data_IF_371496212667
#
_entry.id   IF_371496212667
#
_cell.length_a   1.000
_cell.length_b   1.000
_cell.length_c   1.000
_cell.angle_alpha   90.00
_cell.angle_beta   90.00
_cell.angle_gamma   90.00
#
_symmetry.space_group_name_H-M   'P 1'
#
loop_
_entity.id
_entity.type
_entity.pdbx_description
1 polymer ?
#
# COMPACT_ATOMS: atom_id res chain seq x y z
N UNK A 1 22.93 8.07 41.77
CA UNK A 1 24.05 7.07 41.70
C UNK A 1 23.06 5.97 40.42
N UNK A 2 24.44 5.86 39.06
CA UNK A 2 23.83 5.08 37.93
C UNK A 2 22.27 4.87 37.52
N UNK A 3 21.51 5.16 36.28
CA UNK A 3 22.42 5.66 34.65
C UNK A 3 22.86 4.32 34.46
N UNK A 4 22.28 4.17 33.17
CA UNK A 4 22.96 3.88 31.65
C UNK A 4 22.76 2.16 31.33
N UNK A 5 21.70 1.98 29.61
CA UNK A 5 22.42 1.08 29.33
C UNK A 5 21.53 -0.40 28.81
N UNK A 6 20.53 -0.40 28.35
CA UNK A 6 20.71 -1.27 27.09
C UNK A 6 19.43 -1.24 26.33
N UNK A 7 19.68 -0.71 24.87
CA UNK A 7 19.04 -0.83 23.92
C UNK A 7 20.50 -1.28 22.88
N UNK A 8 20.15 -2.19 22.25
CA UNK A 8 20.81 -3.72 21.25
C UNK A 8 20.17 -3.23 20.22
N UNK A 9 20.91 -2.23 18.82
CA UNK A 9 21.49 -2.87 17.50
C UNK A 9 19.89 -3.05 16.80
N UNK A 10 19.42 -1.97 15.64
CA UNK A 10 18.39 -1.94 14.94
C UNK A 10 19.07 -0.61 13.53
N UNK A 11 20.22 0.03 13.98
CA UNK A 11 20.61 1.48 13.54
C UNK A 11 21.99 1.14 12.54
N UNK A 12 22.43 -0.03 12.46
CA UNK A 12 23.44 0.17 11.68
C UNK A 12 23.47 -0.48 10.15
N UNK A 13 22.14 -0.39 9.46
CA UNK A 13 22.60 -0.49 8.03
C UNK A 13 21.98 0.86 7.03
N UNK A 14 21.19 1.89 8.00
CA UNK A 14 21.33 2.83 7.16
C UNK A 14 22.39 3.68 6.47
N UNK A 15 23.65 3.62 7.32
CA UNK A 15 24.39 4.94 7.00
C UNK A 15 25.70 4.99 5.84
N UNK A 16 25.09 3.89 5.09
CA UNK A 16 26.54 3.93 4.30
C UNK A 16 25.87 4.45 2.44
N UNK A 17 24.76 5.13 2.27
CA UNK A 17 24.49 5.63 1.04
C UNK A 17 24.52 6.83 1.10
N UNK A 18 25.23 7.92 2.05
CA UNK A 18 24.62 8.94 1.30
C UNK A 18 26.37 10.31 1.87
N UNK A 19 26.99 10.28 0.49
CA UNK A 19 27.69 11.17 0.35
C UNK A 19 28.16 11.51 -0.93
N UNK A 20 27.79 12.07 -1.95
CA UNK A 20 29.09 12.82 -2.94
C UNK A 20 28.67 13.69 -3.90
N UNK A 21 28.14 14.70 -3.63
CA UNK A 21 27.91 15.73 -4.78
C UNK A 21 29.05 16.24 -5.45
N UNK A 22 30.01 16.36 -6.82
CA UNK A 22 31.08 17.08 -6.72
C UNK A 22 31.50 16.85 -8.02
N UNK A 23 31.38 17.50 -9.15
CA UNK A 23 32.35 18.43 -10.18
C UNK A 23 32.14 17.64 -11.41
N UNK A 24 31.76 18.58 -12.96
CA UNK A 24 32.16 18.39 -14.03
C UNK A 24 33.74 18.22 -14.40
N UNK A 25 34.12 17.23 -14.98
CA UNK A 25 35.72 17.14 -16.04
C UNK A 25 35.17 16.75 -17.78
N UNK A 26 35.91 17.41 -18.53
CA UNK A 26 35.25 16.52 -19.59
C UNK A 26 36.80 15.91 -20.39
N UNK A 27 36.85 15.13 -21.08
CA UNK A 27 37.26 14.05 -22.09
C UNK A 27 37.56 12.67 -21.30
N UNK A 28 37.84 11.39 -22.29
CA UNK A 28 38.25 11.57 -23.63
C UNK A 28 37.93 9.73 -23.85
N UNK A 29 37.53 9.83 -25.26
CA UNK A 29 37.64 7.81 -25.48
C UNK A 29 38.55 7.10 -24.86
N UNK A 30 38.26 6.27 -24.33
CA UNK A 30 38.89 4.58 -24.60
C UNK A 30 37.70 3.31 -24.48
N UNK A 31 38.04 2.94 -25.57
CA UNK A 31 37.33 1.34 -25.53
C UNK A 31 38.36 0.57 -24.58
N UNK A 32 37.28 -0.35 -23.41
CA UNK A 32 37.47 -1.56 -22.99
C UNK A 32 35.95 -2.53 -22.95
N UNK A 33 35.92 -3.31 -23.54
CA UNK A 33 35.17 -4.44 -23.19
C UNK A 33 35.19 -5.12 -21.71
N UNK A 34 34.25 -4.34 -21.41
CA UNK A 34 33.79 -5.62 -20.28
C UNK A 34 32.26 -6.80 -20.22
N UNK A 35 32.73 -7.38 -20.08
CA UNK A 35 32.02 -8.49 -19.89
C UNK A 35 31.06 -8.70 -18.77
N UNK A 36 30.06 -8.35 -18.98
CA UNK A 36 28.86 -8.73 -18.34
C UNK A 36 28.91 -10.05 -18.14
N UNK A 37 28.83 -10.58 -16.84
CA UNK A 37 28.03 -12.37 -16.52
C UNK A 37 27.25 -12.61 -17.01
N UNK A 38 26.37 -13.40 -17.50
CA UNK A 38 25.28 -13.32 -18.21
C UNK A 38 23.85 -14.19 -17.59
N UNK A 39 24.22 -14.82 -16.38
CA UNK A 39 23.73 -15.98 -15.52
C UNK A 39 23.57 -15.88 -13.93
N UNK A 40 22.77 -14.60 -13.75
CA UNK A 40 22.20 -14.10 -12.56
C UNK A 40 20.42 -15.05 -12.52
N UNK A 41 20.42 -15.73 -11.44
CA UNK A 41 19.22 -16.42 -11.58
C UNK A 41 18.37 -15.87 -10.58
N UNK A 42 16.77 -15.64 -10.40
CA UNK A 42 16.90 -15.10 -9.25
C UNK A 42 16.36 -16.55 -8.79
N UNK A 43 16.75 -16.37 -6.94
CA UNK A 43 16.66 -17.18 -6.36
C UNK A 43 15.06 -17.81 -5.70
N UNK A 44 14.23 -16.69 -5.97
CA UNK A 44 13.02 -17.27 -5.66
C UNK A 44 12.66 -17.82 -7.05
N UNK A 45 12.31 -17.32 -7.77
CA UNK A 45 11.45 -17.96 -9.04
C UNK A 45 12.71 -18.85 -10.00
N UNK A 46 13.73 -18.74 -10.19
CA UNK A 46 14.41 -19.41 -11.09
C UNK A 46 14.44 -19.08 -12.62
N UNK A 47 14.31 -18.09 -12.49
CA UNK A 47 13.76 -17.41 -14.02
C UNK A 47 15.64 -16.32 -13.96
N UNK A 48 16.17 -15.98 -15.16
CA UNK A 48 17.28 -15.48 -15.47
C UNK A 48 16.56 -14.01 -15.27
N UNK A 49 18.00 -13.45 -14.51
CA UNK A 49 17.82 -11.93 -14.27
C UNK A 49 18.19 -11.12 -15.32
N UNK A 50 17.05 -10.38 -16.15
CA UNK A 50 17.24 -9.63 -16.82
C UNK A 50 18.09 -8.93 -16.82
N UNK A 51 19.01 -8.14 -17.12
CA UNK A 51 20.00 -6.50 -17.08
C UNK A 51 18.97 -5.36 -16.34
N UNK A 52 18.98 -5.59 -15.38
CA UNK A 52 18.34 -3.84 -15.14
C UNK A 52 18.53 -2.90 -15.74
N UNK A 53 16.96 -2.89 -16.29
CA UNK A 53 16.64 -1.81 -17.36
C UNK A 53 15.17 -1.55 -16.63
N UNK A 54 14.98 -1.18 -15.67
CA UNK A 54 14.07 -0.91 -14.71
C UNK A 54 13.24 0.45 -15.37
N UNK A 55 14.02 0.89 -16.31
CA UNK A 55 13.64 2.28 -16.68
C UNK A 55 12.05 2.83 -16.92
N UNK A 56 11.87 1.37 -17.83
CA UNK A 56 10.17 1.46 -18.26
C UNK A 56 9.83 1.30 -17.21
N UNK A 57 9.66 0.15 -16.01
CA UNK A 57 9.07 0.50 -14.54
C UNK A 57 9.37 1.87 -13.95
N UNK A 58 10.21 2.66 -14.02
CA UNK A 58 10.28 3.56 -12.97
C UNK A 58 9.69 4.90 -13.75
N UNK A 59 10.05 4.87 -15.38
CA UNK A 59 9.11 6.10 -16.17
C UNK A 59 7.65 6.03 -16.07
N UNK A 60 6.87 4.40 -15.98
CA UNK A 60 5.70 4.36 -15.63
C UNK A 60 5.12 4.56 -14.20
N UNK A 61 5.84 4.11 -13.05
CA UNK A 61 5.99 4.62 -11.89
C UNK A 61 5.88 6.04 -11.24
N UNK A 62 6.84 6.46 -11.97
CA UNK A 62 6.68 8.24 -11.93
C UNK A 62 5.36 9.04 -12.48
N UNK A 63 5.00 8.11 -14.17
CA UNK A 63 3.94 9.02 -14.17
C UNK A 63 2.81 8.89 -13.69
N UNK A 64 2.20 8.09 -13.20
CA UNK A 64 1.34 7.18 -12.66
C UNK A 64 1.00 7.40 -10.60
N UNK A 65 1.95 7.47 -10.65
CA UNK A 65 2.07 7.99 -8.51
C UNK A 65 3.63 8.59 -9.01
N UNK A 66 3.11 10.17 -8.70
CA UNK A 66 4.33 10.97 -8.16
C UNK A 66 4.52 11.00 -6.92
N UNK A 67 5.77 11.02 -5.75
CA UNK A 67 5.98 11.07 -4.77
C UNK A 67 5.79 9.97 -4.20
N UNK A 68 6.11 8.54 -4.69
CA UNK A 68 6.22 7.01 -4.03
C UNK A 68 7.56 7.31 -3.32
N UNK A 69 7.18 6.15 -2.26
CA UNK A 69 8.08 5.63 -1.17
C UNK A 69 8.11 4.06 -1.15
N UNK A 70 9.47 4.01 -1.21
CA UNK A 70 9.80 2.32 -0.70
C UNK A 70 9.20 2.02 0.71
N UNK A 71 8.10 0.89 0.80
CA UNK A 71 7.48 0.41 1.60
C UNK A 71 7.83 0.66 2.86
N UNK A 72 9.29 -0.15 3.16
CA UNK A 72 9.72 -0.13 4.61
C UNK A 72 9.71 1.25 4.98
N UNK A 73 10.34 2.06 3.85
CA UNK A 73 10.47 3.60 4.43
C UNK A 73 9.45 4.21 4.93
N UNK A 74 8.24 3.95 4.01
CA UNK A 74 7.35 4.52 4.07
C UNK A 74 6.57 4.17 5.78
N UNK A 75 6.46 3.11 5.95
CA UNK A 75 5.86 2.42 7.35
C UNK A 75 7.27 3.15 8.56
N UNK A 76 8.12 3.16 7.98
CA UNK A 76 9.52 4.09 8.96
C UNK A 76 8.57 5.26 9.51
N UNK A 77 8.46 5.97 8.48
CA UNK A 77 8.05 7.70 8.27
C UNK A 77 6.70 7.72 9.28
N UNK A 78 5.82 6.69 8.95
CA UNK A 78 4.55 7.12 9.53
C UNK A 78 4.61 6.89 10.71
N UNK A 79 5.68 5.74 11.31
CA UNK A 79 6.37 5.72 13.01
C UNK A 79 6.76 6.74 13.41
N UNK A 80 7.99 7.62 12.97
CA UNK A 80 8.57 9.00 13.13
C UNK A 80 7.72 9.87 13.21
N UNK A 81 6.72 9.92 12.26
CA UNK A 81 5.43 11.20 12.42
C UNK A 81 4.97 10.88 13.40
N UNK A 82 4.44 9.38 13.94
CA UNK A 82 3.19 9.60 14.99
C UNK A 82 3.91 9.54 16.41
N UNK A 83 4.46 8.75 16.51
CA UNK A 83 5.49 8.66 18.51
C UNK A 83 5.84 10.23 18.77
N UNK A 84 5.93 11.07 18.26
CA UNK A 84 6.09 12.69 19.22
C UNK A 84 4.29 13.30 18.99
N UNK A 85 3.62 12.00 18.28
CA UNK A 85 1.79 12.74 18.38
C UNK A 85 1.51 11.96 19.83
N UNK A 86 2.22 10.82 20.30
CA UNK A 86 1.65 10.31 21.41
C UNK A 86 1.67 9.01 20.83
N UNK A 87 1.98 8.21 20.03
CA UNK A 87 1.46 6.82 19.21
C UNK A 87 2.90 6.01 19.97
N UNK A 88 2.56 4.81 20.70
CA UNK A 88 3.61 4.22 21.35
C UNK A 88 3.28 2.54 20.90
N UNK A 89 3.91 1.92 20.09
CA UNK A 89 3.65 0.55 20.22
C UNK A 89 3.51 -0.51 21.36
N UNK A 90 3.24 -1.25 21.18
CA UNK A 90 2.71 -2.06 22.84
C UNK A 90 2.27 -1.20 24.05
N UNK A 91 2.16 0.30 23.53
CA UNK A 91 1.65 0.70 25.34
C UNK A 91 0.16 1.13 25.01
N UNK A 92 0.27 1.78 24.20
CA UNK A 92 -1.55 2.67 23.83
C UNK A 92 -1.77 2.56 22.27
N UNK A 93 -1.18 1.82 21.23
CA UNK A 93 -1.63 1.82 20.10
C UNK A 93 -2.04 0.57 19.65
N UNK A 94 -3.10 0.71 18.88
CA UNK A 94 -4.06 -0.49 17.93
C UNK A 94 -3.39 -0.11 16.58
N UNK A 95 -3.10 -1.00 15.76
CA UNK A 95 -3.11 -0.90 14.42
C UNK A 95 -4.35 -1.54 13.53
N UNK A 96 -4.97 -0.91 12.59
CA UNK A 96 -5.63 -1.76 11.88
C UNK A 96 -5.64 -1.64 10.41
N UNK A 97 -5.50 -2.96 9.37
CA UNK A 97 -4.23 -3.02 7.86
C UNK A 97 -5.78 -3.23 7.56
N UNK A 98 -6.01 -2.99 6.29
CA UNK A 98 -7.33 -2.78 5.33
C UNK A 98 -6.78 -2.88 4.15
N UNK A 99 -6.20 -4.34 4.04
CA UNK A 99 -5.28 -4.70 2.46
C UNK A 99 -6.18 -5.49 1.80
N UNK A 100 -5.91 -5.78 0.18
CA UNK A 100 -6.99 -6.56 -0.46
C UNK A 100 -6.26 -7.92 -0.09
N UNK A 101 -7.15 -9.04 -0.28
CA UNK A 101 -7.03 -10.69 0.59
C UNK A 101 -6.11 -11.15 -0.40
N UNK A 102 -5.31 -10.77 -1.51
CA UNK A 102 -4.60 -10.86 -2.24
C UNK A 102 -3.34 -10.94 -1.52
N UNK A 103 -2.49 -12.42 -1.59
CA UNK A 103 -1.02 -12.82 -0.78
C UNK A 103 0.01 -11.95 -1.17
N UNK A 104 0.13 -10.96 -2.06
CA UNK A 104 1.41 -10.17 -2.56
C UNK A 104 1.50 -9.08 -1.66
N UNK A 105 -0.11 -8.65 -0.73
CA UNK A 105 0.01 -7.25 -0.20
C UNK A 105 0.52 -7.84 1.54
N UNK A 106 0.90 -9.04 1.72
CA UNK A 106 1.66 -9.63 2.92
C UNK A 106 2.75 -8.87 3.34
N UNK A 107 3.51 -8.53 2.63
CA UNK A 107 4.60 -7.65 3.04
C UNK A 107 4.66 -6.25 3.63
N UNK A 108 3.57 -5.51 3.32
CA UNK A 108 3.05 -4.55 4.06
C UNK A 108 2.38 -4.54 5.42
N UNK A 109 1.53 -5.65 5.53
CA UNK A 109 1.59 -6.61 6.67
C UNK A 109 2.47 -6.39 7.86
N UNK A 110 3.39 -7.45 7.07
CA UNK A 110 4.73 -7.64 7.38
C UNK A 110 5.60 -6.58 8.21
N UNK A 111 5.57 -5.73 7.48
CA UNK A 111 6.32 -3.92 7.95
C UNK A 111 5.63 -3.43 8.93
N UNK A 112 4.06 -3.38 8.83
CA UNK A 112 3.34 -2.57 9.90
C UNK A 112 3.62 -3.81 10.96
N UNK A 113 3.40 -5.04 11.18
CA UNK A 113 3.15 -5.87 12.21
C UNK A 113 5.08 -5.84 12.79
N UNK A 114 6.10 -5.62 12.04
CA UNK A 114 7.31 -5.20 12.73
C UNK A 114 7.73 -3.62 12.97
N UNK A 115 7.06 -2.81 12.87
CA UNK A 115 7.03 -1.78 13.52
C UNK A 115 6.13 -1.56 14.66
N UNK A 116 4.99 -1.84 14.93
CA UNK A 116 3.81 -1.53 15.51
C UNK A 116 3.55 -2.62 16.27
N UNK A 117 3.51 -3.76 15.80
CA UNK A 117 2.92 -5.33 16.88
C UNK A 117 1.60 -5.85 15.46
N UNK A 118 1.45 -6.75 15.92
CA UNK A 118 -0.38 -7.39 15.29
C UNK A 118 -1.15 -6.65 15.20
N UNK A 119 -1.36 -6.27 14.25
CA UNK A 119 -3.12 -5.62 13.86
C UNK A 119 -4.42 -6.39 13.66
N UNK A 120 -5.36 -5.57 14.14
CA UNK A 120 -6.91 -6.07 13.52
C UNK A 120 -6.66 -5.59 11.74
N UNK A 121 -7.14 -6.79 11.18
CA UNK A 121 -7.18 -7.04 9.47
C UNK A 121 -8.84 -6.42 9.59
N UNK A 122 -8.98 -5.33 8.66
CA UNK A 122 -10.01 -4.90 8.29
C UNK A 122 -10.65 -4.76 7.11
N UNK A 123 -9.43 -5.42 6.01
CA UNK A 123 -9.95 -5.28 4.61
C UNK A 123 -10.38 -6.53 3.96
N UNK A 124 -11.11 -6.54 2.57
CA UNK A 124 -11.44 -6.94 1.74
C UNK A 124 -11.18 -7.22 0.66
N UNK A 125 -11.92 -8.13 -0.48
CA UNK A 125 -11.22 -7.92 -1.55
C UNK A 125 -11.06 -6.50 -2.39
N UNK A 126 -10.20 -6.62 -3.28
CA UNK A 126 -9.50 -4.80 -3.27
C UNK A 126 -9.21 -3.56 -2.52
N UNK A 127 -9.17 -3.87 -1.13
CA UNK A 127 -8.88 -3.54 -0.26
C UNK A 127 -10.05 -2.31 0.63
N UNK A 128 -11.72 -2.86 -0.05
CA UNK A 128 -12.60 -2.37 0.75
C UNK A 128 -12.38 -2.84 1.90
N UNK A 129 -13.52 -1.84 2.91
CA UNK A 129 -13.39 -2.18 4.28
C UNK A 129 -15.30 -2.61 4.62
N UNK A 130 -15.40 -3.98 4.24
CA UNK A 130 -16.65 -4.11 4.37
C UNK A 130 -16.74 -4.46 5.98
N UNK A 131 -15.66 -4.81 6.48
CA UNK A 131 -16.28 -5.29 8.11
C UNK A 131 -17.31 -4.32 8.61
N UNK A 132 -17.37 -2.52 8.23
CA UNK A 132 -17.83 -1.95 8.28
C UNK A 132 -18.33 -1.61 10.23
N UNK A 133 -19.18 -0.90 10.57
CA UNK A 133 -19.40 -0.47 11.35
C UNK A 133 -19.21 -1.25 13.19
N UNK A 134 -19.67 -2.41 12.84
CA UNK A 134 -19.12 -3.39 13.75
C UNK A 134 -18.01 -3.81 13.48
N UNK A 135 -17.59 -4.62 12.87
CA UNK A 135 -15.75 -4.76 12.18
C UNK A 135 -14.91 -3.64 13.17
N UNK A 136 -15.28 -2.17 12.84
CA UNK A 136 -14.30 -1.16 13.40
C UNK A 136 -14.65 -0.62 14.79
N UNK A 137 -15.80 -1.15 15.61
CA UNK A 137 -16.10 -1.01 17.02
C UNK A 137 -15.66 -2.58 17.84
N UNK A 138 -15.62 -3.55 16.63
CA UNK A 138 -14.40 -4.80 17.37
C UNK A 138 -13.41 -4.39 17.66
N UNK A 139 -12.61 -3.49 16.93
CA UNK A 139 -11.16 -2.92 17.18
C UNK A 139 -11.08 -2.37 18.54
N UNK A 140 -12.23 -1.68 18.73
CA UNK A 140 -12.30 -0.40 19.95
C UNK A 140 -12.10 -1.11 20.73
N UNK A 141 -12.41 -2.73 21.04
CA UNK A 141 -12.60 -3.64 22.54
C UNK A 141 -11.01 -4.29 22.64
N UNK A 142 -10.50 -4.16 21.62
CA UNK A 142 -9.31 -5.02 21.48
C UNK A 142 -8.05 -3.86 21.97
N UNK A 143 -8.49 -2.41 22.74
CA UNK A 143 -6.98 -1.36 22.18
C UNK A 143 -7.54 -0.99 23.34
N UNK A 144 -6.84 -0.35 24.34
CA UNK A 144 -6.63 0.17 25.53
C UNK A 144 -7.67 1.35 26.04
N UNK A 145 -8.13 1.99 26.94
CA UNK A 145 -9.23 2.59 26.81
C UNK A 145 -8.94 4.56 26.40
N UNK A 146 -7.54 4.73 27.27
CA UNK A 146 -7.46 5.52 26.42
C UNK A 146 -6.15 5.12 24.52
N UNK A 147 -6.81 4.68 24.20
CA UNK A 147 -6.58 3.82 23.16
C UNK A 147 -6.05 5.33 21.73
N UNK A 148 -4.92 4.56 20.91
CA UNK A 148 -4.66 5.94 19.89
C UNK A 148 -5.12 4.37 18.87
N UNK A 149 -5.15 4.46 17.78
CA UNK A 149 -5.56 3.88 16.92
C UNK A 149 -4.70 4.67 15.18
N UNK A 150 -4.22 2.98 14.73
CA UNK A 150 -3.64 3.50 13.57
C UNK A 150 -4.59 3.11 12.23
N UNK A 151 -4.50 3.56 11.40
CA UNK A 151 -5.45 2.67 10.37
C UNK A 151 -4.59 2.85 8.64
N UNK A 152 -4.33 2.11 8.76
CA UNK A 152 -3.25 1.42 7.00
C UNK A 152 -4.32 0.77 6.19
N UNK A 153 -5.15 2.03 5.47
CA UNK A 153 -5.93 1.31 4.37
C UNK A 153 -5.77 1.23 3.15
N UNK A 154 -5.12 0.82 2.19
CA UNK A 154 -4.40 0.48 0.81
C UNK A 154 -5.22 -0.08 -0.38
N UNK A 155 -5.31 0.20 -1.62
CA UNK A 155 -5.52 -0.53 -2.53
C UNK A 155 -4.01 -1.12 -3.13
N UNK A 156 -4.48 -1.50 -4.10
CA UNK A 156 -3.33 -2.10 -4.36
C UNK A 156 -3.12 -2.38 -6.33
N UNK A 157 -1.84 -2.39 -6.66
CA UNK A 157 -1.71 -2.49 -7.85
C UNK A 157 -0.12 -3.17 -8.53
N UNK A 158 -0.13 -3.81 -9.56
CA UNK A 158 0.98 -4.33 -9.89
C UNK A 158 2.09 -2.84 -11.22
N UNK A 159 3.33 -2.99 -11.64
CA UNK A 159 3.51 -2.68 -12.77
C UNK A 159 4.86 -3.20 -12.77
N UNK A 160 5.17 -3.98 -13.31
CA UNK A 160 6.02 -5.24 -14.00
C UNK A 160 7.64 -4.58 -14.59
N UNK A 161 8.16 -4.84 -15.15
CA UNK A 161 9.69 -4.63 -15.68
C UNK A 161 9.49 -4.04 -16.81
N UNK A 162 8.71 -4.22 -17.64
CA UNK A 162 8.37 -3.89 -19.11
C UNK A 162 7.27 -2.45 -19.22
N UNK A 163 7.10 -2.40 -17.32
CA UNK A 163 5.92 -1.08 -17.21
C UNK A 163 4.69 -0.96 -17.70
N UNK A 164 4.51 -2.33 -17.57
CA UNK A 164 2.65 -2.94 -17.72
C UNK A 164 2.06 -3.13 -16.40
N UNK A 165 0.60 -2.22 -16.61
CA UNK A 165 0.05 -1.79 -15.43
C UNK A 165 -1.11 -3.12 -15.13
N UNK A 166 -1.08 -3.71 -14.07
CA UNK A 166 -1.63 -5.00 -13.44
C UNK A 166 -1.01 -5.90 -13.86
N UNK A 167 0.28 -5.92 -14.03
CA UNK A 167 0.79 -7.40 -14.58
C UNK A 167 2.43 -7.54 -13.23
N UNK A 168 2.01 -8.79 -12.80
CA UNK A 168 3.47 -9.39 -11.80
C UNK A 168 3.49 -10.65 -11.65
N UNK A 169 4.95 -11.33 -12.03
CA UNK A 169 5.03 -12.28 -11.35
C UNK A 169 5.05 -12.48 -10.07
N UNK A 170 4.19 -13.94 -9.99
CA UNK A 170 4.18 -14.41 -8.57
C UNK A 170 5.58 -15.30 -8.75
N UNK A 171 5.77 -15.37 -7.62
CA UNK A 171 7.24 -16.18 -7.05
C UNK A 171 6.81 -17.51 -6.70
N UNK A 172 5.36 -18.34 -7.20
CA UNK A 172 4.83 -19.41 -6.28
C UNK A 172 5.91 -20.76 -7.70
N UNK A 173 6.19 -21.52 -6.42
CA UNK A 173 6.85 -22.70 -7.77
C UNK A 173 5.74 -23.65 -8.82
N UNK A 174 6.27 -23.25 -10.03
CA UNK A 174 5.52 -24.01 -10.64
C UNK A 174 4.44 -22.80 -12.26
N UNK A 175 4.46 -21.63 -11.50
CA UNK A 175 3.84 -20.92 -12.38
C UNK A 175 4.93 -20.02 -13.61
N UNK A 176 4.50 -20.42 -15.04
CA UNK A 176 5.37 -19.73 -16.04
C UNK A 176 4.87 -18.36 -16.41
N UNK A 177 3.73 -17.76 -16.08
CA UNK A 177 3.64 -16.76 -17.12
C UNK A 177 3.27 -15.81 -15.60
N UNK A 178 2.92 -14.40 -16.35
CA UNK A 178 2.31 -13.01 -15.84
C UNK A 178 1.05 -13.31 -14.90
N UNK A 179 0.77 -12.86 -14.20
CA UNK A 179 -0.76 -12.53 -13.42
C UNK A 179 -0.72 -11.50 -13.15
N UNK A 180 -2.51 -11.08 -13.12
CA UNK A 180 -2.82 -9.88 -12.51
C UNK A 180 -2.87 -9.30 -10.95
N UNK A 181 -2.93 -8.17 -10.64
CA UNK A 181 -2.58 -7.40 -9.51
C UNK A 181 -2.66 -6.39 -9.48
N UNK A 182 -4.31 -5.44 -9.18
CA UNK A 182 -5.43 -5.90 -8.43
C UNK A 182 -6.18 -6.92 -9.00
N UNK A 183 -6.05 -8.65 -8.91
CA UNK A 183 -6.92 -9.19 -9.60
C UNK A 183 -8.40 -8.76 -9.45
N UNK A 184 -9.31 -8.65 -8.52
CA UNK A 184 -10.69 -8.03 -8.54
C UNK A 184 -11.06 -6.73 -8.98
N UNK A 185 -9.76 -5.71 -9.06
CA UNK A 185 -10.33 -4.40 -9.74
C UNK A 185 -9.97 -4.59 -10.91
N UNK A 186 -8.95 -5.24 -11.80
CA UNK A 186 -8.90 -5.70 -12.94
C UNK A 186 -10.53 -6.63 -13.76
N UNK A 187 -10.67 -7.53 -13.38
CA UNK A 187 -11.67 -8.37 -13.86
C UNK A 187 -12.99 -6.77 -13.45
N UNK A 188 -13.34 -6.17 -12.81
CA UNK A 188 -14.52 -4.88 -12.56
C UNK A 188 -13.87 -4.44 -13.73
N UNK A 189 -12.80 -4.05 -13.85
CA UNK A 189 -12.67 -3.39 -15.45
C UNK A 189 -12.56 -3.98 -16.56
N UNK A 190 -12.34 -5.19 -16.50
CA UNK A 190 -12.83 -6.04 -17.89
C UNK A 190 -14.28 -6.08 -17.82
N UNK A 191 -15.15 -6.47 -16.86
CA UNK A 191 -16.47 -6.35 -17.30
C UNK A 191 -17.21 -4.96 -17.53
N UNK A 192 -16.83 -4.14 -17.52
CA UNK A 192 -17.04 -2.66 -17.94
C UNK A 192 -16.36 -2.43 -19.29
N UNK A 193 -14.94 -2.89 -19.62
CA UNK A 193 -15.04 -2.83 -20.90
C UNK A 193 -15.54 -3.53 -21.83
N UNK A 194 -16.20 -4.59 -21.40
CA UNK A 194 -16.78 -5.67 -22.50
C UNK A 194 -18.27 -5.18 -22.44
N UNK A 195 -18.73 -4.41 -21.47
CA UNK A 195 -20.21 -4.20 -22.02
C UNK A 195 -21.26 -4.96 -21.43
N UNK A 196 -20.45 -6.14 -19.88
CA UNK A 196 -21.07 -7.27 -19.56
C UNK A 196 -21.12 -6.80 -18.22
N UNK A 197 -21.10 -5.43 -17.49
CA UNK A 197 -21.10 -5.32 -16.14
C UNK A 197 -22.62 -5.61 -15.19
N UNK A 198 -22.02 -6.88 -14.87
CA UNK A 198 -22.92 -7.35 -13.74
C UNK A 198 -23.04 -6.81 -12.29
N UNK A 199 -24.40 -6.05 -12.27
CA UNK A 199 -24.57 -5.15 -10.22
C UNK A 199 -25.66 -6.19 -9.81
N UNK A 200 -25.76 -7.16 -10.12
CA UNK A 200 -26.69 -8.16 -9.15
C UNK A 200 -25.82 -8.76 -7.82
N UNK A 201 -26.64 -8.63 -7.48
CA UNK A 201 -25.84 -9.39 -5.99
C UNK A 201 -26.10 -11.13 -5.55
N UNK A 202 -24.90 -11.59 -5.88
CA UNK A 202 -24.51 -12.40 -5.49
C UNK A 202 -24.10 -12.96 -4.13
N UNK A 203 -24.83 -13.87 -3.34
CA UNK A 203 -24.57 -14.53 -1.77
C UNK A 203 -23.10 -15.18 -1.95
N UNK A 204 -22.90 -15.90 -3.27
CA UNK A 204 -21.69 -16.70 -3.11
C UNK A 204 -20.18 -15.77 -3.17
N UNK A 205 -20.43 -14.63 -4.10
CA UNK A 205 -19.45 -13.83 -4.54
C UNK A 205 -19.83 -12.37 -3.70
N UNK A 206 -20.33 -12.13 -2.92
CA UNK A 206 -20.42 -10.91 -2.05
C UNK A 206 -19.42 -9.72 -2.06
N UNK A 207 -17.77 -9.82 -1.57
CA UNK A 207 -17.37 -8.96 -2.24
C UNK A 207 -17.08 -8.41 -3.37
N UNK A 208 -16.99 -9.51 -4.20
CA UNK A 208 -17.09 -8.71 -5.18
C UNK A 208 -18.53 -7.64 -6.31
N UNK A 209 -19.38 -7.91 -5.42
CA UNK A 209 -20.76 -7.70 -5.73
C UNK A 209 -20.71 -6.43 -4.76
N UNK A 210 -20.45 -6.44 -4.19
CA UNK A 210 -20.53 -4.79 -3.50
C UNK A 210 -19.24 -3.66 -3.66
N UNK A 211 -18.36 -4.65 -4.46
CA UNK A 211 -17.00 -3.90 -4.31
C UNK A 211 -17.34 -2.98 -6.08
N UNK A 212 -17.88 -3.70 -6.36
CA UNK A 212 -18.41 -2.94 -8.10
C UNK A 212 -19.13 -1.76 -7.80
N UNK A 213 -20.62 -1.93 -6.84
CA UNK A 213 -21.54 -1.33 -6.68
C UNK A 213 -21.23 -0.03 -5.89
N UNK A 214 -20.36 -0.28 -4.79
CA UNK A 214 -19.63 0.49 -3.96
C UNK A 214 -18.84 1.26 -4.52
N UNK A 215 -17.79 1.39 -5.16
CA UNK A 215 -17.12 1.66 -5.91
C UNK A 215 -17.77 3.04 -7.07
N UNK A 216 -18.74 2.52 -8.29
CA UNK A 216 -19.88 3.13 -8.77
C UNK A 216 -20.73 4.26 -7.99
N UNK A 217 -20.78 4.03 -6.86
CA UNK A 217 -21.68 4.96 -6.07
C UNK A 217 -21.12 6.01 -4.79
N UNK A 218 -19.67 5.89 -5.32
CA UNK A 218 -18.75 6.84 -4.45
C UNK A 218 -17.90 7.30 -5.25
N UNK A 219 -17.78 6.94 -6.57
CA UNK A 219 -16.73 7.72 -7.69
C UNK A 219 -17.63 8.20 -8.73
N UNK A 220 -16.78 8.91 -9.37
CA UNK A 220 -17.11 9.00 -10.84
C UNK A 220 -16.68 8.24 -11.92
N UNK A 221 -16.71 7.10 -11.93
CA UNK A 221 -15.89 6.43 -12.58
C UNK A 221 -17.15 5.45 -13.49
N UNK A 222 -16.79 5.59 -14.79
CA UNK A 222 -17.37 5.34 -16.09
C UNK A 222 -18.23 3.72 -15.68
N UNK A 223 -19.51 3.61 -15.97
CA UNK A 223 -19.86 2.28 -15.87
C UNK A 223 -20.01 1.88 -17.30
N UNK A 224 -20.11 2.59 -18.66
CA UNK A 224 -20.18 2.44 -20.19
C UNK A 224 -19.15 1.74 -20.48
N UNK A 225 -18.92 0.93 -21.04
CA UNK A 225 -18.24 0.07 -22.31
C UNK A 225 -17.53 1.40 -22.95
N UNK A 226 -18.22 1.97 -23.90
CA UNK A 226 -17.75 3.29 -25.02
C UNK A 226 -16.73 3.95 -24.05
N UNK A 227 -16.76 3.93 -23.22
CA UNK A 227 -16.02 5.01 -22.30
C UNK A 227 -15.40 4.61 -20.68
N UNK A 228 -15.18 2.76 -21.09
CA UNK A 228 -14.06 2.15 -20.20
C UNK A 228 -13.25 2.86 -18.93
N UNK A 229 -12.70 2.91 -18.14
CA UNK A 229 -11.73 3.44 -17.17
C UNK A 229 -10.73 1.99 -17.34
N UNK A 230 -9.39 2.76 -17.33
CA UNK A 230 -8.63 1.77 -17.61
C UNK A 230 -8.32 0.96 -15.90
N UNK A 231 -7.25 0.06 -16.08
CA UNK A 231 -7.30 -0.30 -14.41
C UNK A 231 -6.81 0.69 -13.46
N UNK A 232 -5.94 1.31 -13.87
CA UNK A 232 -5.17 2.66 -12.98
C UNK A 232 -6.37 3.45 -12.51
N UNK A 233 -7.43 3.99 -13.20
CA UNK A 233 -8.49 4.54 -12.94
C UNK A 233 -9.05 3.77 -12.09
N UNK A 234 -9.63 2.46 -12.05
CA UNK A 234 -10.04 1.76 -11.30
C UNK A 234 -9.77 1.46 -9.84
N UNK A 235 -8.47 1.32 -9.74
CA UNK A 235 -7.77 1.34 -9.13
C UNK A 235 -7.36 2.76 -8.01
N UNK A 236 -7.94 4.07 -8.60
CA UNK A 236 -8.12 5.09 -8.03
C UNK A 236 -9.38 5.31 -7.17
N UNK A 237 -10.21 5.16 -7.79
CA UNK A 237 -11.73 5.07 -7.77
C UNK A 237 -11.92 3.75 -6.47
N UNK A 238 -11.10 3.22 -6.32
CA UNK A 238 -11.11 2.26 -5.23
C UNK A 238 -10.09 2.91 -3.79
N UNK A 239 -9.58 3.84 -3.86
CA UNK A 239 -8.69 3.81 -3.69
C UNK A 239 -9.18 6.02 -2.84
N UNK A 240 -10.32 5.98 -3.50
CA UNK A 240 -10.88 7.11 -3.38
C UNK A 240 -12.84 6.71 -2.56
N UNK A 241 -12.61 5.16 -2.54
CA UNK A 241 -13.84 4.70 -1.93
C UNK A 241 -13.39 4.18 -0.75
N UNK A 242 -12.62 3.95 0.23
CA UNK A 242 -12.01 3.35 1.04
C UNK A 242 -11.30 4.76 1.85
N UNK A 243 -10.78 5.86 1.27
CA UNK A 243 -10.59 6.81 1.69
C UNK A 243 -11.69 7.50 2.65
N UNK A 244 -13.32 7.66 1.37
CA UNK A 244 -14.19 7.94 2.16
C UNK A 244 -15.19 6.96 3.51
N UNK A 245 -14.91 6.16 3.12
CA UNK A 245 -15.37 5.13 3.99
C UNK A 245 -14.12 4.97 5.58
N UNK A 246 -13.10 4.56 5.32
CA UNK A 246 -12.54 5.01 6.54
C UNK A 246 -12.94 6.82 7.42
N UNK A 247 -12.74 7.53 6.84
CA UNK A 247 -13.08 8.80 7.28
C UNK A 247 -14.61 8.94 7.89
N UNK A 248 -15.88 7.91 7.58
CA UNK A 248 -17.07 7.96 7.90
C UNK A 248 -16.93 7.19 9.23
N UNK A 249 -16.03 6.11 8.54
CA UNK A 249 -15.72 5.06 10.26
C UNK A 249 -14.84 5.39 11.13
N UNK A 250 -14.15 6.17 10.96
CA UNK A 250 -13.61 6.76 11.86
C UNK A 250 -13.97 8.14 12.95
N UNK A 251 -14.77 8.72 11.91
CA UNK A 251 -15.79 9.76 12.47
C UNK A 251 -16.88 9.04 13.63
N UNK A 252 -17.42 8.31 13.02
CA UNK A 252 -18.60 7.83 13.86
C UNK A 252 -18.17 7.39 15.20
N UNK A 253 -16.84 6.44 14.98
CA UNK A 253 -16.14 5.51 16.21
C UNK A 253 -15.81 7.02 17.39
N UNK A 254 -14.88 8.30 16.90
CA UNK A 254 -14.87 9.14 17.42
C UNK A 254 -16.36 9.60 18.43
N UNK A 255 -17.17 9.69 17.73
CA UNK A 255 -18.82 10.19 17.91
C UNK A 255 -18.79 9.04 19.82
N UNK A 256 -18.58 7.88 19.71
CA UNK A 256 -18.55 6.75 20.44
C UNK A 256 -17.59 7.20 21.79
N UNK A 257 -16.29 7.13 21.26
CA UNK A 257 -15.25 7.32 21.97
C UNK A 257 -14.20 8.43 21.99
N UNK A 258 -14.86 9.55 22.36
CA UNK A 258 -14.44 10.93 22.55
C UNK A 258 -12.67 11.67 22.80
N UNK A 259 -12.42 10.27 23.53
CA UNK A 259 -10.71 10.13 24.28
C UNK A 259 -10.06 9.58 23.30
N UNK A 260 -10.19 9.20 22.40
CA UNK A 260 -9.30 8.35 21.05
C UNK A 260 -9.00 9.24 20.35
N UNK A 261 -7.52 9.05 19.51
CA UNK A 261 -6.94 9.20 18.13
C UNK A 261 -6.87 8.70 17.42
N UNK A 262 -6.98 9.02 16.23
CA UNK A 262 -6.90 8.53 14.71
C UNK A 262 -6.07 8.75 13.79
N UNK A 263 -5.00 7.99 13.23
CA UNK A 263 -4.17 8.07 12.49
C UNK A 263 -4.49 7.58 10.89
N UNK A 264 -4.53 8.30 10.37
CA UNK A 264 -5.38 7.52 9.26
C UNK A 264 -4.53 7.84 7.81
N UNK A 265 -4.16 6.76 7.48
CA UNK A 265 -3.37 6.51 5.99
C UNK A 265 -3.91 5.60 4.97
N UNK A 266 -3.85 6.54 3.75
CA UNK A 266 -4.24 5.80 2.64
C UNK A 266 -4.19 6.28 1.51
N UNK A 267 -4.21 5.18 0.51
CA UNK A 267 -3.03 5.05 -0.49
C UNK A 267 -3.30 3.90 -1.42
N UNK A 268 -2.16 3.57 -2.25
CA UNK A 268 -2.03 2.94 -3.17
C UNK A 268 -1.15 1.85 -2.54
N UNK A 269 -0.99 0.39 -2.15
CA UNK A 269 0.67 -0.17 -2.89
C UNK A 269 0.28 -0.63 -4.35
N UNK A 270 2.18 -0.32 -4.42
CA UNK A 270 2.76 -0.76 -6.07
C UNK A 270 3.57 -1.68 -5.79
N UNK A 271 3.02 -2.86 -6.60
CA UNK A 271 3.79 -4.20 -6.84
C UNK A 271 4.71 -4.13 -7.67
N UNK A 272 6.28 -3.65 -7.90
CA UNK A 272 7.14 -3.79 -8.60
C UNK A 272 8.73 -4.77 -9.09
N UNK A 273 9.03 -4.78 -9.93
CA UNK A 273 10.01 -5.70 -10.47
C UNK A 273 10.70 -6.19 -9.04
N UNK A 274 11.70 -7.29 -8.96
CA UNK A 274 12.43 -8.22 -8.27
C UNK A 274 11.59 -8.20 -6.58
N UNK A 275 10.40 -7.88 -6.41
CA UNK A 275 9.72 -8.50 -5.17
C UNK A 275 9.88 -6.98 -4.59
N UNK A 276 9.84 -6.22 -5.40
CA UNK A 276 10.12 -4.67 -4.08
C UNK A 276 8.95 -4.47 -4.34
N UNK A 277 8.36 -3.46 -3.25
CA UNK A 277 7.17 -2.52 -2.84
C UNK A 277 7.04 -1.31 -2.37
N UNK A 278 5.80 -0.93 -3.31
CA UNK A 278 6.52 0.73 -2.91
C UNK A 278 4.42 0.81 -2.23
N UNK A 279 4.97 2.31 -1.73
CA UNK A 279 3.45 3.26 -1.38
C UNK A 279 3.62 4.55 -2.05
N UNK A 280 2.21 4.96 -2.87
CA UNK A 280 1.90 6.15 -2.69
C UNK A 280 1.08 6.88 -1.43
N UNK A 281 0.87 7.43 -1.15
CA UNK A 281 0.53 8.02 0.04
C UNK A 281 -0.42 9.27 -0.83
N UNK A 282 -2.12 9.19 -0.72
CA UNK A 282 -2.98 9.57 -1.29
C UNK A 282 -3.36 10.21 0.09
N UNK A 283 -3.78 10.05 1.11
CA UNK A 283 -3.91 10.58 2.01
C UNK A 283 -3.62 10.64 3.51
N UNK A 284 -2.89 11.28 4.25
CA UNK A 284 -2.97 11.27 6.01
C UNK A 284 -3.71 12.10 6.75
N UNK A 285 -4.44 11.50 7.57
CA UNK A 285 -4.94 12.50 8.36
C UNK A 285 -5.08 11.95 9.96
N UNK A 286 -5.16 12.97 10.69
CA UNK A 286 -4.93 13.16 12.54
C UNK A 286 -6.46 13.14 12.83
N UNK A 287 -7.14 12.29 13.59
CA UNK A 287 -8.63 12.62 14.05
C UNK A 287 -7.90 12.73 15.42
N UNK A 288 -8.71 13.59 16.20
CA UNK A 288 -8.31 14.02 17.81
C UNK A 288 -9.67 14.60 17.96
N UNK A 289 -10.35 15.01 19.17
CA UNK A 289 -11.24 15.36 19.76
C UNK A 289 -11.98 15.98 18.54
N UNK A 290 -12.93 15.35 17.95
CA UNK A 290 -13.70 15.27 16.85
C UNK A 290 -13.04 16.15 15.46
N UNK A 291 -12.07 16.65 15.57
CA UNK A 291 -11.54 17.34 14.58
C UNK A 291 -10.72 16.07 13.67
N UNK A 292 -10.48 16.49 12.45
CA UNK A 292 -10.21 15.35 11.36
C UNK A 292 -9.02 16.71 10.78
N UNK A 293 -7.57 16.29 10.88
CA UNK A 293 -6.75 17.55 10.75
C UNK A 293 -5.83 16.49 9.35
N UNK A 294 -5.36 17.18 8.46
CA UNK A 294 -4.87 16.69 7.17
C UNK A 294 -2.82 16.20 8.28
N UNK A 295 -2.48 15.27 8.09
CA UNK A 295 -1.26 14.81 8.27
C UNK A 295 -0.33 14.91 6.98
N UNK A 296 0.84 15.41 7.21
CA UNK A 296 2.30 15.45 6.76
C UNK A 296 3.50 14.32 7.06
N UNK A 297 3.58 13.61 6.52
CA UNK A 297 4.79 12.61 6.86
C UNK A 297 6.08 13.55 7.00
N UNK A 298 6.82 13.11 8.02
CA UNK A 298 8.16 14.04 8.72
C UNK A 298 9.32 13.84 7.53
N UNK A 299 9.90 14.49 7.29
CA UNK A 299 11.06 15.03 5.97
C UNK A 299 11.98 14.82 6.83
#
# INVERSE_FOLDING_TARGET
MAAVQQFGCYGDRLRSRIVSRGNISKCSHNNHSNHTNSDDVCASCHQRIRPNNDDAFQATLEKLFPDVYELEEFVFLTKQTLVPKDFYPHVNTLVCVGLCRDEITSSFEEEIEAMWGQGFICGCLGGMLFCGNTGFAAAHHHAPDDGRFIYYCFTHIAIDHEGCVGSVYRTRSGMSGKTTACGALAAFTSEIASGKLDLTFDENDMEMSMLKKHILKKTSLSSDAKNAPDLFQVTMAAYETITIDLELHAKHDAEHFPDRRYALFTGVQIHGPNGKDYCWLGKASLLSGGVLASLSLSS
#
